data_IF_889002158272
#
_entry.id   IF_889002158272
#
_cell.length_a   1.000
_cell.length_b   1.000
_cell.length_c   1.000
_cell.angle_alpha   90.00
_cell.angle_beta   90.00
_cell.angle_gamma   90.00
#
_symmetry.space_group_name_H-M   'P 1'
#
loop_
_entity.id
_entity.type
_entity.pdbx_description
1 polymer ?
#
# COMPACT_ATOMS: atom_id res chain seq x y z
N UNK A 1 4.68 6.78 27.72
CA UNK A 1 4.26 5.66 28.40
C UNK A 1 5.08 4.89 28.72
N UNK A 2 5.68 4.27 30.19
CA UNK A 2 6.58 4.31 30.39
C UNK A 2 6.42 3.60 31.66
N UNK A 3 5.66 1.69 32.01
CA UNK A 3 5.51 1.42 33.05
C UNK A 3 5.22 -0.10 32.33
N UNK A 4 6.53 -0.50 32.66
CA UNK A 4 6.59 -2.17 32.45
C UNK A 4 7.95 -2.63 33.11
N UNK A 5 8.31 -2.34 34.18
CA UNK A 5 9.66 -2.45 34.92
C UNK A 5 9.61 -3.26 36.30
N UNK A 6 8.22 -3.38 37.00
CA UNK A 6 8.38 -3.55 38.19
C UNK A 6 7.72 -4.98 39.22
N UNK A 7 8.21 -5.99 37.66
CA UNK A 7 7.34 -7.28 38.07
C UNK A 7 8.23 -8.48 38.44
N UNK A 8 9.48 -8.31 38.05
CA UNK A 8 10.72 -9.30 38.55
C UNK A 8 11.48 -8.97 40.29
N UNK A 9 11.38 -8.55 41.15
CA UNK A 9 12.22 -8.15 42.09
C UNK A 9 11.75 -9.30 43.70
N UNK A 10 10.84 -9.52 43.23
CA UNK A 10 9.71 -10.30 44.20
C UNK A 10 9.98 -12.02 44.29
N UNK A 11 10.82 -12.75 43.42
CA UNK A 11 10.68 -14.31 43.29
C UNK A 11 12.27 -14.66 43.93
N UNK A 12 12.94 -13.45 44.19
CA UNK A 12 14.50 -14.02 44.99
C UNK A 12 14.81 -14.34 46.40
N UNK A 13 13.55 -13.98 47.50
CA UNK A 13 13.52 -14.54 48.55
C UNK A 13 12.89 -15.54 49.34
N UNK A 14 12.13 -16.30 48.12
CA UNK A 14 11.87 -17.52 48.92
C UNK A 14 12.83 -18.74 48.65
N UNK A 15 14.08 -18.28 47.85
CA UNK A 15 15.04 -19.94 47.38
C UNK A 15 15.99 -20.16 48.59
N UNK A 16 16.12 -19.08 49.22
CA UNK A 16 17.42 -18.97 50.96
C UNK A 16 16.60 -19.52 51.74
N UNK A 17 15.65 -19.97 52.04
CA UNK A 17 15.21 -20.21 53.51
C UNK A 17 15.12 -21.77 53.62
N UNK A 18 14.82 -22.73 52.75
CA UNK A 18 14.98 -23.97 52.81
C UNK A 18 15.93 -24.63 52.46
N UNK A 19 17.69 -24.40 52.53
CA UNK A 19 18.45 -25.42 52.89
C UNK A 19 19.22 -24.48 54.17
N UNK A 20 18.31 -25.19 55.22
CA UNK A 20 18.94 -25.19 56.52
C UNK A 20 19.76 -26.51 56.25
N UNK A 21 21.21 -26.84 57.02
CA UNK A 21 21.54 -27.93 57.46
C UNK A 21 21.31 -28.22 58.84
N UNK A 22 20.69 -29.68 58.61
CA UNK A 22 20.24 -29.87 60.24
C UNK A 22 21.89 -30.46 60.82
N UNK A 23 22.72 -29.61 61.34
CA UNK A 23 24.17 -29.77 61.97
C UNK A 23 23.40 -29.63 63.60
N UNK A 24 23.47 -30.89 63.87
CA UNK A 24 23.24 -30.80 65.52
C UNK A 24 23.28 -32.35 66.55
N UNK A 25 24.04 -33.35 65.52
CA UNK A 25 24.09 -34.62 66.26
C UNK A 25 25.44 -35.21 66.65
N UNK A 26 26.45 -34.18 66.02
CA UNK A 26 27.69 -34.99 66.60
C UNK A 26 28.43 -34.75 68.07
N UNK A 27 27.72 -34.10 69.11
CA UNK A 27 28.40 -34.09 70.70
C UNK A 27 27.90 -34.95 71.95
N UNK A 28 27.10 -36.01 71.34
CA UNK A 28 26.96 -36.61 72.68
C UNK A 28 27.04 -38.33 72.84
N UNK A 29 28.26 -39.01 71.96
CA UNK A 29 28.89 -40.06 71.93
C UNK A 29 30.12 -40.39 72.30
N UNK A 30 30.72 -39.84 73.31
CA UNK A 30 31.93 -39.83 73.69
C UNK A 30 31.93 -40.58 75.05
N UNK A 31 31.12 -41.41 75.51
CA UNK A 31 31.73 -42.57 76.48
C UNK A 31 30.67 -43.86 76.31
N UNK A 32 31.57 -44.69 77.03
CA UNK A 32 30.96 -46.19 77.57
C UNK A 32 30.56 -47.32 76.43
N UNK A 33 31.32 -47.66 76.39
CA UNK A 33 31.44 -49.68 76.27
C UNK A 33 30.50 -50.02 75.69
N UNK A 34 30.63 -51.00 74.49
CA UNK A 34 30.01 -52.07 73.92
C UNK A 34 30.17 -52.34 72.48
N UNK A 35 31.01 -52.86 71.84
CA UNK A 35 30.89 -53.20 70.13
C UNK A 35 29.71 -53.40 69.36
N UNK A 36 28.77 -54.15 70.29
CA UNK A 36 27.71 -54.21 69.80
C UNK A 36 26.59 -53.05 69.24
N UNK A 37 26.45 -51.45 70.31
CA UNK A 37 26.19 -50.19 70.29
C UNK A 37 26.33 -49.97 68.78
N UNK A 38 27.75 -50.19 68.74
CA UNK A 38 28.60 -49.81 67.01
C UNK A 38 27.50 -49.58 65.51
N UNK A 39 27.46 -51.08 65.60
CA UNK A 39 26.31 -51.54 64.63
C UNK A 39 25.09 -51.17 64.17
N UNK A 40 24.51 -50.78 65.34
CA UNK A 40 23.14 -50.21 64.75
C UNK A 40 23.64 -48.65 64.91
N UNK A 41 24.29 -48.35 65.47
CA UNK A 41 24.36 -46.31 65.27
C UNK A 41 25.16 -46.45 63.90
N UNK A 42 25.56 -47.40 63.06
CA UNK A 42 26.47 -46.92 61.67
C UNK A 42 25.11 -47.40 60.52
N UNK A 43 24.14 -48.46 61.08
CA UNK A 43 23.05 -48.11 60.52
C UNK A 43 21.83 -47.56 60.03
N UNK A 44 21.77 -46.46 61.60
CA UNK A 44 20.91 -45.52 61.46
C UNK A 44 21.56 -44.40 60.80
N UNK A 45 22.37 -44.19 60.76
CA UNK A 45 23.63 -42.75 60.45
C UNK A 45 23.20 -42.92 58.77
N UNK A 46 23.94 -44.18 58.30
CA UNK A 46 23.82 -44.49 56.78
C UNK A 46 22.22 -44.27 56.16
N UNK A 47 21.14 -44.56 56.73
CA UNK A 47 19.33 -44.68 56.62
C UNK A 47 19.49 -43.43 56.08
N UNK A 48 20.12 -42.56 57.26
CA UNK A 48 19.39 -41.04 57.37
C UNK A 48 20.11 -40.33 56.64
N UNK A 49 21.40 -40.27 56.04
CA UNK A 49 22.24 -40.03 54.79
C UNK A 49 21.36 -40.38 53.31
N UNK A 50 21.10 -41.62 53.58
CA UNK A 50 20.35 -41.85 52.33
C UNK A 50 18.75 -41.24 52.34
N UNK A 51 17.76 -41.30 53.43
CA UNK A 51 17.04 -40.32 53.30
C UNK A 51 16.88 -38.92 52.69
N UNK A 52 18.20 -38.71 53.49
CA UNK A 52 18.56 -36.86 52.96
C UNK A 52 18.62 -36.99 51.52
N UNK A 53 19.88 -37.97 50.82
CA UNK A 53 19.80 -37.97 49.26
C UNK A 53 18.81 -38.02 48.79
N UNK A 54 17.46 -39.37 49.16
CA UNK A 54 16.62 -39.20 48.31
C UNK A 54 16.21 -38.46 48.16
N UNK A 55 15.79 -37.35 49.61
CA UNK A 55 15.08 -36.19 49.54
C UNK A 55 14.87 -35.20 48.39
N UNK A 56 16.90 -34.69 48.25
CA UNK A 56 17.20 -34.19 47.97
C UNK A 56 17.09 -34.32 45.75
N UNK A 57 17.06 -35.66 45.96
CA UNK A 57 17.04 -36.08 44.56
C UNK A 57 15.31 -36.08 43.71
N UNK A 58 14.40 -36.42 44.52
CA UNK A 58 13.03 -36.03 44.71
C UNK A 58 12.36 -34.32 44.22
N UNK A 59 13.43 -33.70 45.19
CA UNK A 59 13.24 -32.40 44.88
C UNK A 59 14.02 -32.22 43.63
N UNK A 60 15.00 -32.23 43.12
CA UNK A 60 15.83 -32.11 41.66
C UNK A 60 14.84 -32.27 40.94
N UNK A 61 14.44 -33.49 40.58
CA UNK A 61 13.12 -33.90 39.33
C UNK A 61 12.02 -33.30 39.58
N UNK A 62 11.59 -32.98 41.07
CA UNK A 62 10.49 -32.05 40.92
C UNK A 62 10.43 -30.64 39.89
N UNK A 63 11.65 -30.17 40.36
CA UNK A 63 11.98 -28.42 40.06
C UNK A 63 12.31 -28.99 38.53
N UNK A 64 12.92 -29.87 37.59
CA UNK A 64 12.67 -30.47 36.57
C UNK A 64 11.32 -30.46 35.53
N UNK A 65 10.55 -30.81 36.49
CA UNK A 65 9.29 -31.25 36.26
C UNK A 65 8.69 -29.95 35.86
N UNK A 66 8.49 -28.79 37.08
CA UNK A 66 7.80 -28.07 37.24
C UNK A 66 8.50 -26.71 35.82
N UNK A 67 9.79 -26.73 35.88
CA UNK A 67 10.69 -25.96 35.25
C UNK A 67 9.85 -26.46 33.73
N UNK A 68 10.07 -27.44 33.07
CA UNK A 68 9.26 -27.77 31.98
C UNK A 68 7.95 -27.77 31.32
N UNK A 69 6.74 -28.13 32.22
CA UNK A 69 5.47 -27.36 32.02
C UNK A 69 5.09 -26.02 31.81
N UNK A 70 6.36 -25.29 33.26
CA UNK A 70 6.34 -24.18 32.59
C UNK A 70 6.87 -23.83 31.72
N UNK A 71 7.50 -24.04 31.11
CA UNK A 71 8.32 -23.83 29.43
C UNK A 71 7.29 -24.23 28.43
N UNK A 72 6.70 -25.21 28.79
CA UNK A 72 5.57 -26.21 27.76
C UNK A 72 4.29 -24.81 27.40
N UNK A 73 3.94 -24.63 28.86
CA UNK A 73 2.78 -23.67 29.57
C UNK A 73 3.23 -22.50 28.30
N UNK A 74 4.06 -21.33 28.66
CA UNK A 74 4.76 -20.23 27.57
C UNK A 74 4.85 -20.90 26.52
N UNK A 75 5.10 -21.93 25.71
CA UNK A 75 5.50 -21.67 24.71
C UNK A 75 3.80 -22.27 23.92
N UNK A 76 2.89 -22.59 24.78
CA UNK A 76 1.19 -22.85 23.93
C UNK A 76 0.38 -21.36 24.38
N UNK A 77 0.68 -21.26 25.44
CA UNK A 77 0.14 -19.61 25.43
C UNK A 77 0.27 -18.64 24.50
N UNK A 78 1.69 -18.85 24.19
CA UNK A 78 2.36 -18.06 23.03
C UNK A 78 1.85 -17.91 21.51
N UNK A 79 1.67 -19.25 21.58
CA UNK A 79 0.62 -20.13 20.36
C UNK A 79 -0.50 -19.57 20.20
N UNK A 80 -1.63 -19.70 21.32
CA UNK A 80 -2.99 -19.23 21.40
C UNK A 80 -3.07 -17.81 21.62
N UNK A 81 -2.19 -17.04 22.24
CA UNK A 81 -2.38 -15.71 22.52
C UNK A 81 -1.94 -14.95 21.11
N UNK A 82 -1.33 -15.29 20.21
CA UNK A 82 -1.16 -14.77 18.91
C UNK A 82 -2.12 -15.21 17.67
N UNK A 83 -2.93 -16.11 18.01
CA UNK A 83 -3.55 -16.51 17.08
C UNK A 83 -4.96 -16.30 16.79
N UNK A 84 -5.33 -15.19 18.43
CA UNK A 84 -6.55 -13.61 17.78
C UNK A 84 -6.39 -12.61 16.70
N UNK A 85 -4.71 -12.22 17.74
CA UNK A 85 -4.45 -10.84 17.00
C UNK A 85 -3.84 -11.37 15.35
N UNK A 86 -3.39 -12.34 15.13
CA UNK A 86 -3.41 -12.77 13.68
C UNK A 86 -4.92 -12.90 13.10
N UNK A 87 -5.62 -13.49 13.62
CA UNK A 87 -7.00 -13.34 13.11
C UNK A 87 -7.42 -12.55 12.53
N UNK A 88 -7.71 -10.89 13.56
CA UNK A 88 -7.99 -9.76 13.76
C UNK A 88 -7.39 -8.93 12.35
N UNK A 89 -5.92 -9.23 12.41
CA UNK A 89 -5.62 -8.06 11.46
C UNK A 89 -6.12 -9.08 9.83
N UNK A 90 -5.76 -10.28 10.06
CA UNK A 90 -6.00 -11.07 8.62
C UNK A 90 -7.87 -10.49 8.42
N UNK A 91 -8.75 -10.36 9.01
CA UNK A 91 -10.08 -10.10 8.69
C UNK A 91 -9.58 -8.58 8.59
N UNK A 92 -9.13 -7.37 9.15
CA UNK A 92 -8.93 -6.73 8.64
C UNK A 92 -8.41 -6.20 7.16
N UNK A 93 -7.85 -7.45 7.04
CA UNK A 93 -7.21 -7.44 5.74
C UNK A 93 -7.72 -7.76 4.32
N UNK A 94 -8.73 -8.87 5.12
CA UNK A 94 -10.00 -9.32 4.01
C UNK A 94 -10.91 -8.12 3.52
N UNK A 95 -11.23 -7.58 4.46
CA UNK A 95 -11.98 -6.18 4.30
C UNK A 95 -11.74 -4.94 3.52
N UNK A 96 -10.28 -4.79 3.67
CA UNK A 96 -9.88 -3.90 3.27
C UNK A 96 -9.27 -4.44 1.52
N UNK A 97 -8.80 -5.53 1.66
CA UNK A 97 -8.86 -6.31 -0.16
C UNK A 97 -10.22 -6.84 -0.69
N UNK A 98 -11.44 -6.87 0.28
CA UNK A 98 -13.05 -6.47 -0.39
C UNK A 98 -13.15 -4.98 -0.95
N UNK A 99 -12.69 -4.11 -0.01
CA UNK A 99 -12.73 -2.55 -0.65
C UNK A 99 -12.29 -2.39 -1.99
N UNK A 100 -10.65 -2.40 -1.21
CA UNK A 100 -10.03 -2.23 -3.15
C UNK A 100 -10.93 -3.46 -4.64
N UNK A 101 -11.10 -4.98 -4.16
CA UNK A 101 -12.06 -5.04 -5.33
C UNK A 101 -13.08 -4.28 -5.85
N UNK A 102 -13.86 -3.94 -4.73
CA UNK A 102 -15.45 -3.29 -4.69
C UNK A 102 -15.04 -1.98 -5.51
N UNK A 103 -14.14 -1.47 -5.58
CA UNK A 103 -13.89 0.16 -6.12
C UNK A 103 -12.63 -0.29 -7.45
N UNK A 104 -12.58 -1.20 -7.87
CA UNK A 104 -11.65 -1.77 -8.96
C UNK A 104 -12.52 -1.75 -10.33
N UNK A 105 -11.89 -0.89 -11.14
CA UNK A 105 -12.66 -1.01 -12.18
C UNK A 105 -13.18 -2.36 -13.20
N UNK A 106 -14.13 -3.03 -13.41
CA UNK A 106 -14.21 -4.41 -14.09
C UNK A 106 -14.16 -4.19 -15.29
N UNK A 107 -14.12 -3.38 -16.14
CA UNK A 107 -14.24 -3.36 -17.66
C UNK A 107 -12.77 -2.03 -17.66
N UNK A 108 -13.17 -2.18 -18.74
CA UNK A 108 -12.04 -1.04 -19.73
C UNK A 108 -12.68 0.12 -19.72
N UNK A 109 -13.74 0.41 -20.02
CA UNK A 109 -14.62 1.43 -19.88
C UNK A 109 -15.15 2.23 -18.70
N UNK A 110 -15.07 1.34 -17.53
CA UNK A 110 -14.91 1.61 -15.95
C UNK A 110 -14.05 2.24 -15.77
N UNK A 111 -12.66 1.75 -16.31
CA UNK A 111 -11.62 2.07 -16.13
C UNK A 111 -11.45 3.80 -16.56
N UNK A 112 -12.04 3.58 -17.89
CA UNK A 112 -11.68 4.90 -18.43
C UNK A 112 -12.57 6.16 -17.91
N UNK A 113 -13.29 6.12 -17.18
CA UNK A 113 -14.81 6.76 -16.40
C UNK A 113 -13.90 6.96 -14.89
N UNK A 114 -13.53 6.06 -14.71
CA UNK A 114 -12.83 5.89 -13.20
C UNK A 114 -11.82 7.14 -13.10
N UNK A 115 -10.65 6.97 -13.80
CA UNK A 115 -9.62 7.38 -14.34
C UNK A 115 -9.58 8.50 -14.68
N UNK A 116 -10.73 8.94 -15.16
CA UNK A 116 -11.10 10.13 -15.93
C UNK A 116 -10.42 10.70 -17.17
N UNK A 117 -9.60 9.47 -17.96
CA UNK A 117 -8.87 9.75 -19.02
C UNK A 117 -9.80 9.93 -20.46
N UNK A 118 -11.13 9.61 -20.52
CA UNK A 118 -11.83 10.01 -21.55
C UNK A 118 -12.32 11.37 -21.29
N UNK A 119 -12.27 12.46 -20.28
CA UNK A 119 -12.66 13.33 -20.16
C UNK A 119 -11.57 14.44 -20.64
N UNK A 120 -10.18 13.92 -20.03
CA UNK A 120 -8.98 14.22 -20.03
C UNK A 120 -8.84 14.83 -21.38
N UNK A 121 -8.89 13.69 -22.16
CA UNK A 121 -8.71 13.93 -23.86
C UNK A 121 -9.52 14.83 -24.17
N UNK A 122 -11.26 14.84 -23.91
CA UNK A 122 -11.77 15.99 -24.33
C UNK A 122 -11.84 17.58 -23.71
N UNK A 123 -11.23 17.90 -22.84
CA UNK A 123 -10.81 18.57 -22.18
C UNK A 123 -9.52 19.18 -22.99
N UNK A 124 -8.61 18.44 -22.81
CA UNK A 124 -7.39 18.95 -23.76
C UNK A 124 -7.82 19.38 -25.18
N UNK A 125 -8.29 18.69 -25.83
CA UNK A 125 -8.87 18.87 -26.90
C UNK A 125 -9.74 20.30 -27.17
N UNK A 126 -10.60 20.52 -26.20
CA UNK A 126 -11.46 21.87 -25.83
C UNK A 126 -10.03 22.91 -25.94
N UNK A 127 -9.39 22.63 -24.65
CA UNK A 127 -8.31 23.54 -24.60
C UNK A 127 -7.69 24.04 -25.37
N UNK A 128 -6.77 22.98 -26.30
CA UNK A 128 -5.97 23.40 -27.37
C UNK A 128 -6.76 24.04 -28.56
N UNK A 129 -7.97 23.78 -29.15
CA UNK A 129 -9.20 24.30 -29.73
C UNK A 129 -8.94 25.84 -29.54
N UNK A 130 -9.73 25.98 -28.01
CA UNK A 130 -9.77 27.82 -27.48
C UNK A 130 -8.17 28.46 -27.47
N UNK A 131 -7.42 27.90 -27.10
CA UNK A 131 -6.42 28.37 -27.26
C UNK A 131 -5.78 28.93 -28.53
N UNK A 132 -5.41 27.85 -29.80
CA UNK A 132 -5.68 28.08 -30.94
C UNK A 132 -6.48 29.35 -31.65
N UNK A 133 -7.73 29.21 -30.97
CA UNK A 133 -8.65 30.55 -31.47
C UNK A 133 -8.37 31.35 -30.91
N UNK A 134 -7.68 32.08 -29.65
CA UNK A 134 -7.57 33.08 -29.31
C UNK A 134 -6.18 33.43 -29.10
N UNK A 135 -5.08 32.88 -30.13
CA UNK A 135 -3.80 33.49 -29.78
C UNK A 135 -3.52 33.38 -31.32
N UNK A 136 -4.16 32.61 -32.40
CA UNK A 136 -3.64 32.91 -33.59
C UNK A 136 -5.49 33.97 -34.63
N UNK A 137 -5.95 33.62 -34.50
CA UNK A 137 -7.18 34.29 -35.06
C UNK A 137 -7.54 35.77 -33.63
N UNK A 138 -7.43 36.20 -32.96
CA UNK A 138 -7.53 37.24 -31.49
C UNK A 138 -9.32 36.93 -31.48
N UNK A 139 -9.24 36.20 -31.47
CA UNK A 139 -10.81 36.05 -31.31
C UNK A 139 -11.47 35.73 -29.97
N UNK A 140 -11.11 37.14 -29.17
CA UNK A 140 -12.25 36.78 -27.72
C UNK A 140 -13.71 35.99 -27.24
N UNK A 141 -14.51 36.49 -28.61
CA UNK A 141 -15.72 35.99 -28.43
C UNK A 141 -16.21 34.55 -28.58
N UNK A 142 -15.03 33.93 -29.23
CA UNK A 142 -15.23 32.85 -29.21
C UNK A 142 -15.39 31.56 -27.99
N UNK A 143 -14.44 32.53 -27.13
CA UNK A 143 -14.56 31.87 -25.87
C UNK A 143 -15.70 31.40 -25.10
N UNK A 144 -16.83 32.20 -25.11
CA UNK A 144 -17.67 32.31 -24.65
C UNK A 144 -18.98 31.09 -25.15
N UNK A 145 -18.76 31.26 -26.47
CA UNK A 145 -19.70 30.03 -27.54
C UNK A 145 -18.88 28.79 -27.57
N UNK A 146 -17.45 28.51 -27.07
CA UNK A 146 -17.07 27.55 -26.77
C UNK A 146 -17.77 26.74 -25.26
N UNK A 147 -17.03 28.11 -24.17
CA UNK A 147 -17.75 27.68 -23.11
C UNK A 147 -19.15 27.55 -22.88
N UNK A 148 -20.28 27.49 -23.65
CA UNK A 148 -21.53 27.40 -24.09
C UNK A 148 -21.92 25.65 -24.09
N UNK A 149 -20.70 25.39 -25.30
CA UNK A 149 -20.36 24.15 -25.61
C UNK A 149 -19.76 23.08 -24.98
N UNK A 150 -18.64 23.69 -24.20
CA UNK A 150 -18.19 22.90 -23.41
C UNK A 150 -19.44 22.36 -22.04
N UNK A 151 -20.81 23.97 -21.69
CA UNK A 151 -21.44 23.50 -20.59
C UNK A 151 -22.07 22.00 -20.85
N UNK A 152 -22.48 21.67 -22.03
CA UNK A 152 -22.63 20.32 -21.95
C UNK A 152 -22.24 18.83 -21.31
N UNK A 153 -20.89 18.87 -21.38
CA UNK A 153 -19.83 18.09 -21.25
C UNK A 153 -19.45 17.60 -19.81
N UNK A 154 -18.82 19.12 -19.11
CA UNK A 154 -18.10 19.14 -17.55
C UNK A 154 -18.98 19.58 -16.50
N UNK A 155 -18.60 19.62 -15.74
CA UNK A 155 -19.76 19.94 -14.46
C UNK A 155 -18.72 21.42 -13.71
N UNK A 156 -19.91 22.28 -13.13
CA UNK A 156 -19.43 23.57 -12.97
C UNK A 156 -18.26 23.87 -11.91
N UNK A 157 -17.96 22.87 -10.64
CA UNK A 157 -16.58 23.17 -10.06
C UNK A 157 -15.14 22.80 -11.04
N UNK A 158 -15.68 21.46 -12.09
CA UNK A 158 -14.27 21.75 -13.43
C UNK A 158 -13.88 22.84 -13.96
N UNK A 159 -15.29 23.41 -14.53
CA UNK A 159 -15.49 24.76 -15.35
C UNK A 159 -14.73 25.72 -14.93
N UNK A 160 -14.62 25.93 -13.38
CA UNK A 160 -13.93 27.02 -12.61
C UNK A 160 -12.82 26.90 -12.28
N UNK A 161 -11.69 25.51 -11.96
CA UNK A 161 -10.83 25.22 -11.94
C UNK A 161 -9.88 25.22 -14.03
N UNK A 162 -10.80 24.75 -14.30
CA UNK A 162 -10.23 25.62 -15.97
C UNK A 162 -10.13 26.84 -15.91
N UNK A 163 -11.19 27.54 -15.33
CA UNK A 163 -10.87 29.32 -15.86
C UNK A 163 -9.80 29.79 -14.95
N UNK A 164 -9.42 29.25 -13.88
CA UNK A 164 -8.71 29.63 -12.90
C UNK A 164 -7.19 29.52 -13.09
N UNK A 165 -7.08 28.21 -13.98
CA UNK A 165 -5.16 27.90 -13.76
C UNK A 165 -5.33 28.44 -15.52
N UNK A 166 -6.42 28.87 -16.27
CA UNK A 166 -5.23 29.46 -17.35
C UNK A 166 -4.92 30.57 -18.02
N UNK A 167 -4.31 30.65 -16.98
CA UNK A 167 -2.96 31.89 -17.90
C UNK A 167 -1.74 31.33 -17.41
N UNK A 168 -0.92 30.94 -18.64
CA UNK A 168 0.59 30.62 -18.27
C UNK A 168 1.18 32.28 -18.34
N UNK A 169 2.11 32.28 -17.79
CA UNK A 169 3.05 33.62 -17.39
C UNK A 169 3.86 33.25 -18.90
N UNK A 170 3.89 33.99 -19.87
CA UNK A 170 4.56 33.61 -21.03
C UNK A 170 6.13 34.58 -20.10
N UNK A 171 6.98 33.68 -20.57
CA UNK A 171 8.67 34.05 -20.35
C UNK A 171 9.29 33.87 -21.91
N UNK A 172 8.85 34.72 -22.45
CA UNK A 172 9.63 35.02 -24.01
C UNK A 172 10.87 33.75 -23.78
N UNK A 173 11.23 32.59 -24.40
CA UNK A 173 12.20 31.91 -24.39
C UNK A 173 13.49 32.74 -25.55
N UNK A 174 15.08 32.88 -25.03
CA UNK A 174 15.77 32.77 -25.61
C UNK A 174 15.45 31.83 -26.92
N UNK A 175 15.53 31.93 -28.21
CA UNK A 175 15.68 31.55 -29.23
C UNK A 175 16.58 31.09 -30.05
N UNK A 176 16.86 29.82 -30.43
CA UNK A 176 17.23 28.96 -31.77
C UNK A 176 16.97 28.85 -32.86
N UNK A 177 17.50 30.18 -34.09
CA UNK A 177 17.15 30.02 -35.54
C UNK A 177 16.60 28.94 -35.81
N UNK A 178 15.18 28.34 -36.22
CA UNK A 178 14.65 27.73 -37.08
C UNK A 178 14.67 27.71 -38.65
N UNK A 179 14.21 26.38 -39.20
CA UNK A 179 14.57 26.97 -40.56
C UNK A 179 13.48 27.49 -41.19
N UNK A 180 13.52 27.99 -42.54
CA UNK A 180 12.70 29.21 -43.08
C UNK A 180 11.17 28.24 -43.76
N UNK A 181 11.20 26.97 -43.93
CA UNK A 181 10.11 26.33 -44.38
C UNK A 181 8.91 25.95 -44.05
N UNK A 182 9.03 26.63 -42.83
CA UNK A 182 8.00 26.42 -41.62
C UNK A 182 6.88 27.26 -42.11
N UNK A 183 5.88 27.20 -42.35
CA UNK A 183 4.76 28.19 -42.25
C UNK A 183 4.28 28.50 -40.90
N UNK A 184 3.78 29.58 -40.78
CA UNK A 184 3.71 30.83 -39.53
C UNK A 184 2.89 30.20 -38.50
N UNK A 185 1.43 29.25 -39.09
CA UNK A 185 1.01 29.15 -37.89
C UNK A 185 1.50 27.46 -37.36
N UNK A 186 2.68 26.57 -38.20
CA UNK A 186 3.05 25.76 -37.63
C UNK A 186 4.61 26.60 -36.60
N UNK A 187 4.98 27.66 -36.69
CA UNK A 187 5.88 27.87 -35.98
C UNK A 187 5.45 28.73 -35.03
N UNK A 188 4.15 29.05 -34.92
CA UNK A 188 3.55 29.48 -33.64
C UNK A 188 2.84 28.43 -32.74
N UNK A 189 2.51 27.28 -33.27
CA UNK A 189 2.58 26.23 -32.60
C UNK A 189 3.05 25.29 -32.08
N UNK A 190 4.39 25.35 -32.41
CA UNK A 190 5.72 24.94 -31.96
C UNK A 190 6.30 25.71 -30.50
N UNK A 191 5.65 27.15 -30.66
CA UNK A 191 5.81 28.06 -29.21
C UNK A 191 4.52 27.60 -27.97
N UNK A 192 3.55 27.25 -28.17
CA UNK A 192 2.33 26.88 -27.68
C UNK A 192 2.63 26.20 -26.60
N UNK A 193 2.82 26.58 -25.30
CA UNK A 193 2.98 25.62 -23.88
C UNK A 193 1.93 25.16 -23.42
N UNK A 194 1.24 23.77 -23.43
CA UNK A 194 -0.20 23.40 -22.49
C UNK A 194 0.36 23.19 -21.26
N UNK A 195 -0.99 23.42 -20.37
CA UNK A 195 -0.99 22.52 -18.91
C UNK A 195 -2.41 21.84 -19.02
N UNK A 196 -2.09 20.75 -18.57
CA UNK A 196 -3.38 20.15 -18.83
C UNK A 196 -4.04 20.02 -17.28
N UNK A 197 -5.12 20.50 -16.85
CA UNK A 197 -5.67 20.11 -16.08
C UNK A 197 -6.11 18.89 -15.45
N UNK A 198 -5.50 18.49 -14.53
CA UNK A 198 -5.86 16.86 -13.78
C UNK A 198 -7.21 17.25 -13.59
N UNK A 199 -8.08 16.60 -13.36
CA UNK A 199 -9.66 17.04 -13.33
C UNK A 199 -9.28 16.42 -11.83
N UNK A 200 -9.70 16.15 -10.90
CA UNK A 200 -10.56 16.38 -9.55
C UNK A 200 -10.76 14.23 -9.39
N UNK A 201 -11.61 14.18 -10.25
CA UNK A 201 -12.24 13.05 -10.39
C UNK A 201 -10.57 11.94 -10.27
N UNK A 202 -9.65 12.52 -11.73
CA UNK A 202 -8.48 11.90 -11.28
C UNK A 202 -7.22 11.71 -10.28
N UNK A 203 -7.58 12.74 -9.91
CA UNK A 203 -6.52 12.89 -8.60
C UNK A 203 -6.94 11.94 -7.05
N UNK A 204 -8.45 12.69 -6.77
CA UNK A 204 -9.02 11.48 -5.98
C UNK A 204 -8.74 10.13 -6.06
N UNK A 205 -8.95 9.34 -7.65
CA UNK A 205 -8.93 8.25 -8.04
C UNK A 205 -7.47 7.78 -7.70
N UNK A 206 -6.25 8.52 -8.23
CA UNK A 206 -5.30 8.67 -8.20
C UNK A 206 -3.98 8.73 -6.45
N UNK A 207 -4.96 9.52 -5.56
CA UNK A 207 -5.29 9.10 -4.25
C UNK A 207 -5.42 8.00 -3.44
N UNK A 208 -6.82 8.11 -3.75
CA UNK A 208 -7.12 6.25 -3.51
C UNK A 208 -6.31 5.40 -3.52
N UNK A 209 -6.25 5.11 -5.38
CA UNK A 209 -4.64 4.09 -5.27
C UNK A 209 -3.28 4.24 -4.37
N UNK A 210 -3.11 5.31 -4.38
CA UNK A 210 -1.62 5.56 -3.49
C UNK A 210 -1.95 5.65 -1.95
N UNK A 211 -2.90 5.09 -1.34
CA UNK A 211 -3.85 5.25 -0.25
C UNK A 211 -3.52 3.37 0.03
N UNK A 212 -4.17 2.54 -0.56
CA UNK A 212 -4.17 1.19 -0.53
C UNK A 212 -2.78 0.86 -1.17
N UNK A 213 -2.17 1.39 -1.45
CA UNK A 213 -0.78 0.77 -1.82
C UNK A 213 0.12 1.07 -0.55
N UNK A 214 -0.21 2.50 0.29
CA UNK A 214 0.78 2.57 1.27
C UNK A 214 0.16 2.25 2.86
N UNK A 215 -0.96 1.64 2.58
CA UNK A 215 -2.00 0.71 3.69
C UNK A 215 -0.78 0.11 4.14
N UNK A 216 -0.75 -0.14 5.94
CA UNK A 216 0.24 -1.54 6.37
C UNK A 216 -0.63 -2.79 6.41
N UNK A 217 -1.78 -2.72 5.85
CA UNK A 217 -2.39 -4.09 6.13
C UNK A 217 -2.61 -4.61 4.45
N UNK A 218 -2.37 -3.58 3.18
CA UNK A 218 -2.20 -4.19 2.60
C UNK A 218 -0.91 -5.66 1.83
N UNK A 219 -1.31 -6.68 1.76
CA UNK A 219 -0.05 -7.73 1.33
C UNK A 219 0.95 -7.02 -0.32
N UNK A 220 1.66 -7.75 0.63
CA UNK A 220 3.16 -7.03 -0.38
C UNK A 220 3.23 -7.50 -2.32
N UNK A 221 2.03 -8.34 -2.45
CA UNK A 221 2.08 -8.92 -3.40
C UNK A 221 0.64 -8.17 -4.62
N UNK A 222 -0.11 -7.21 -3.89
CA UNK A 222 -1.43 -6.79 -3.73
C UNK A 222 -0.88 -5.06 -4.05
N UNK A 223 0.32 -4.92 -2.76
CA UNK A 223 0.96 -3.45 -3.23
C UNK A 223 1.86 -3.50 -4.36
N UNK A 224 2.64 -4.49 -4.81
CA UNK A 224 3.20 -4.39 -6.74
C UNK A 224 2.14 -3.94 -7.56
N UNK A 225 1.05 -4.59 -7.36
CA UNK A 225 -0.12 -4.85 -8.27
C UNK A 225 -0.56 -3.82 -8.35
N UNK A 226 -0.93 -2.63 -7.46
CA UNK A 226 -1.45 -1.74 -7.28
C UNK A 226 -0.95 -0.24 -7.95
N UNK A 227 0.85 0.09 -7.43
CA UNK A 227 1.51 0.38 -8.00
C UNK A 227 1.68 0.37 -9.43
N UNK A 228 1.86 -1.01 -10.22
CA UNK A 228 2.01 -1.14 -11.67
C UNK A 228 0.72 -0.87 -12.18
N UNK A 229 -0.64 -0.89 -11.46
CA UNK A 229 -1.86 -0.34 -12.14
C UNK A 229 -1.84 1.29 -12.18
N UNK A 230 -1.27 2.00 -10.43
CA UNK A 230 -1.08 3.45 -10.76
C UNK A 230 -0.44 3.92 -12.05
N UNK A 231 1.01 3.47 -12.33
CA UNK A 231 2.03 3.79 -13.16
C UNK A 231 1.58 3.70 -14.49
N UNK A 232 0.77 2.13 -14.37
CA UNK A 232 -0.29 2.34 -15.81
C UNK A 232 -1.48 3.38 -16.36
N UNK A 233 -1.78 4.04 -15.20
CA UNK A 233 -3.03 4.66 -15.23
C UNK A 233 -2.16 6.65 -15.28
N UNK A 234 -1.01 6.70 -14.76
CA UNK A 234 0.05 7.57 -15.21
C UNK A 234 0.47 7.97 -16.69
N UNK A 235 0.84 6.93 -16.82
CA UNK A 235 1.41 6.63 -18.13
C UNK A 235 0.40 6.71 -19.54
N UNK A 236 -0.99 5.77 -19.41
CA UNK A 236 -2.29 6.23 -20.23
C UNK A 236 -2.65 7.53 -20.46
N UNK A 237 -2.42 8.14 -19.41
CA UNK A 237 -2.59 9.87 -19.37
C UNK A 237 -2.00 10.70 -20.32
N UNK A 238 -0.29 10.26 -19.73
CA UNK A 238 0.96 11.07 -20.64
C UNK A 238 0.86 10.85 -22.33
N UNK A 239 0.36 9.05 -22.49
CA UNK A 239 0.02 8.66 -23.96
C UNK A 239 -0.77 9.43 -25.07
N UNK A 240 -2.06 9.61 -24.05
CA UNK A 240 -3.37 10.45 -24.12
C UNK A 240 -3.00 11.75 -24.77
N UNK A 241 -1.89 12.57 -24.07
CA UNK A 241 -1.96 14.15 -24.30
C UNK A 241 -0.73 14.13 -25.33
N UNK A 242 0.20 13.21 -25.49
CA UNK A 242 1.28 13.13 -26.66
C UNK A 242 0.18 13.00 -27.96
N UNK A 243 -0.58 11.87 -27.66
CA UNK A 243 -1.11 11.22 -28.96
C UNK A 243 -2.35 12.61 -29.74
N UNK A 244 -2.88 13.37 -28.34
CA UNK A 244 -3.85 14.58 -28.89
C UNK A 244 -2.74 15.66 -29.45
N UNK A 245 -1.41 15.63 -28.93
CA UNK A 245 -0.98 17.01 -29.38
C UNK A 245 -0.44 16.84 -30.73
N UNK A 246 0.18 15.69 -31.07
CA UNK A 246 0.46 14.86 -32.16
C UNK A 246 -0.63 15.23 -33.59
N UNK A 247 -2.12 14.45 -32.87
CA UNK A 247 -2.84 14.98 -33.84
C UNK A 247 -3.53 16.38 -33.95
N UNK A 248 -3.43 17.11 -32.90
CA UNK A 248 -3.36 18.59 -33.28
C UNK A 248 -2.98 19.17 -34.21
N UNK A 249 -1.55 19.14 -33.88
CA UNK A 249 -0.04 19.62 -34.65
C UNK A 249 -0.61 19.59 -36.17
N UNK A 250 -0.42 18.14 -36.07
CA UNK A 250 -1.11 18.02 -37.97
C UNK A 250 -2.60 18.26 -38.52
N UNK A 251 -3.31 18.70 -37.49
CA UNK A 251 -4.47 18.88 -38.03
C UNK A 251 -4.69 20.67 -38.38
N UNK A 252 -4.22 21.44 -37.08
CA UNK A 252 -4.41 22.67 -37.24
C UNK A 252 -3.56 23.52 -37.97
N UNK A 253 -2.44 23.14 -38.24
CA UNK A 253 -1.08 23.60 -38.95
C UNK A 253 -1.24 23.70 -40.69
N UNK A 254 -2.13 22.36 -40.91
CA UNK A 254 -2.35 22.12 -42.22
C UNK A 254 -3.61 22.28 -43.08
N UNK A 255 -4.78 22.08 -41.73
CA UNK A 255 -6.09 22.20 -42.29
C UNK A 255 -6.80 23.49 -42.05
N UNK A 256 -6.27 24.17 -40.70
CA UNK A 256 -7.17 25.25 -40.29
C UNK A 256 -6.46 26.92 -40.91
N UNK A 257 -7.09 27.48 -41.21
CA UNK A 257 -6.67 28.76 -42.27
C UNK A 257 -7.34 29.89 -41.42
N UNK A 258 -8.72 29.94 -40.68
CA UNK A 258 -9.69 30.55 -40.79
C UNK A 258 -10.46 30.16 -39.19
N UNK A 259 -10.88 31.15 -38.82
CA UNK A 259 -11.51 30.91 -37.03
C UNK A 259 -13.20 29.94 -37.75
N UNK A 260 -13.55 30.62 -38.89
CA UNK A 260 -15.02 29.38 -39.43
C UNK A 260 -14.74 28.31 -39.94
N UNK A 261 -12.57 27.69 -39.78
CA UNK A 261 -12.79 26.46 -40.46
C UNK A 261 -12.60 25.76 -38.81
N UNK A 262 -12.05 26.17 -37.77
CA UNK A 262 -11.94 25.94 -36.62
C UNK A 262 -13.23 25.94 -35.98
N UNK A 263 -13.93 26.72 -36.35
CA UNK A 263 -15.79 26.18 -35.71
C UNK A 263 -15.73 25.08 -35.99
N UNK A 264 -15.83 24.50 -37.16
CA UNK A 264 -16.20 22.92 -38.56
C UNK A 264 -15.36 22.07 -38.31
N UNK A 265 -14.09 22.08 -37.97
CA UNK A 265 -12.86 21.27 -37.76
C UNK A 265 -12.90 20.39 -36.78
N UNK A 266 -13.19 19.22 -36.94
CA UNK A 266 -13.08 18.38 -36.43
C UNK A 266 -14.10 18.68 -34.85
N UNK A 267 -14.79 17.62 -34.58
CA UNK A 267 -15.37 16.81 -33.47
C UNK A 267 -14.39 16.62 -32.32
N UNK A 268 -14.28 17.23 -30.86
CA UNK A 268 -13.33 16.77 -30.03
C UNK A 268 -13.56 15.83 -29.79
N UNK A 269 -14.90 14.89 -29.89
CA UNK A 269 -14.88 13.62 -29.59
C UNK A 269 -14.48 12.82 -30.94
N UNK A 270 -14.16 13.12 -31.76
CA UNK A 270 -13.52 12.23 -32.93
C UNK A 270 -11.82 11.96 -32.57
N UNK A 271 -11.48 12.82 -31.54
CA UNK A 271 -10.04 12.61 -30.77
C UNK A 271 -10.30 11.82 -29.87
N UNK A 272 -11.37 11.63 -28.82
CA UNK A 272 -11.23 10.71 -27.85
C UNK A 272 -11.64 9.19 -28.54
N UNK A 273 -12.43 9.18 -29.28
CA UNK A 273 -12.68 8.23 -29.84
C UNK A 273 -11.63 7.00 -30.91
N UNK A 274 -10.81 8.12 -31.69
CA UNK A 274 -9.57 7.68 -32.36
C UNK A 274 -8.61 7.30 -31.48
N UNK A 275 -8.35 8.39 -30.34
CA UNK A 275 -7.43 7.90 -29.14
C UNK A 275 -7.65 6.30 -28.44
N UNK A 276 -8.58 6.33 -27.87
CA UNK A 276 -9.48 5.00 -27.80
C UNK A 276 -9.49 3.95 -28.35
N UNK A 277 -9.21 3.95 -29.81
CA UNK A 277 -8.49 3.12 -30.94
C UNK A 277 -7.62 2.41 -31.05
N UNK A 278 -6.54 3.04 -30.24
CA UNK A 278 -5.26 3.43 -30.47
C UNK A 278 -4.49 2.91 -29.31
N UNK A 279 -5.30 2.54 -28.02
CA UNK A 279 -4.62 2.65 -26.89
C UNK A 279 -4.36 0.79 -26.34
N UNK A 280 -3.29 0.78 -25.64
CA UNK A 280 -3.56 -0.05 -24.92
C UNK A 280 -4.81 -0.41 -24.02
N UNK A 281 -4.98 -1.81 -23.96
CA UNK A 281 -6.27 -2.15 -22.93
C UNK A 281 -5.79 -2.26 -21.52
N UNK A 282 -6.72 -1.81 -20.35
CA UNK A 282 -5.83 -1.84 -18.93
C UNK A 282 -6.17 -2.82 -18.37
N UNK A 283 -7.08 -4.03 -19.52
CA UNK A 283 -7.66 -5.36 -18.37
C UNK A 283 -6.63 -6.07 -18.07
N UNK A 284 -5.32 -6.34 -18.69
CA UNK A 284 -4.08 -6.98 -18.33
C UNK A 284 -3.86 -6.34 -16.81
N UNK A 285 -3.43 -5.31 -16.40
CA UNK A 285 -2.86 -4.71 -15.60
C UNK A 285 -4.25 -4.72 -13.89
N UNK A 286 -5.49 -4.80 -14.58
CA UNK A 286 -6.29 -4.78 -13.63
C UNK A 286 -6.76 -6.84 -13.52
N UNK A 287 -6.15 -7.41 -14.43
CA UNK A 287 -6.45 -8.44 -14.01
C UNK A 287 -5.02 -8.74 -13.31
N UNK A 288 -3.98 -8.03 -13.55
CA UNK A 288 -3.18 -8.47 -12.12
C UNK A 288 -3.36 -8.16 -11.58
N UNK A 289 -3.88 -6.98 -10.93
CA UNK A 289 -4.20 -7.07 -9.37
C UNK A 289 -5.56 -7.72 -8.69
N UNK A 290 -6.39 -8.25 -9.33
CA UNK A 290 -7.17 -9.22 -9.54
C UNK A 290 -6.76 -10.59 -8.82
N UNK A 291 -5.49 -11.39 -9.58
CA UNK A 291 -4.75 -12.51 -9.60
C UNK A 291 -4.10 -12.32 -8.31
N UNK A 292 -3.41 -10.97 -8.04
CA UNK A 292 -2.18 -10.57 -6.85
C UNK A 292 -3.34 -11.06 -5.29
N UNK A 293 -4.63 -10.63 -5.63
CA UNK A 293 -5.58 -10.60 -4.44
C UNK A 293 -6.11 -12.09 -4.20
N UNK A 294 -6.50 -13.09 -5.28
CA UNK A 294 -6.83 -14.37 -5.01
C UNK A 294 -5.98 -15.04 -4.75
N UNK A 295 -4.89 -14.92 -5.12
CA UNK A 295 -3.65 -15.74 -4.99
C UNK A 295 -3.20 -15.54 -3.07
N UNK A 296 -3.24 -14.61 -2.50
CA UNK A 296 -3.01 -14.09 -1.07
C UNK A 296 -4.41 -14.34 -0.47
N UNK A 297 -5.79 -14.58 -1.01
CA UNK A 297 -6.76 -15.03 -0.40
C UNK A 297 -7.08 -16.44 -0.60
N UNK A 298 -6.08 -17.22 -1.35
CA UNK A 298 -6.09 -18.86 -1.57
C UNK A 298 -5.51 -19.13 -0.11
N UNK A 299 -6.36 -20.34 0.32
CA UNK A 299 -6.43 -21.01 2.01
C UNK A 299 -5.20 -21.94 2.05
N UNK A 300 -4.09 -22.02 0.82
CA UNK A 300 -3.21 -23.10 0.77
C UNK A 300 -2.23 -22.50 1.79
N UNK A 301 -1.52 -21.39 1.91
CA UNK A 301 -1.10 -20.94 3.06
C UNK A 301 -1.96 -20.70 4.18
N UNK A 302 -2.64 -21.01 4.67
CA UNK A 302 -3.28 -20.97 5.71
C UNK A 302 -3.58 -22.31 6.76
N UNK A 303 -3.65 -23.14 5.88
CA UNK A 303 -3.83 -24.44 6.11
C UNK A 303 -2.27 -25.28 6.60
N UNK A 304 -1.34 -24.52 6.72
CA UNK A 304 0.21 -25.19 6.27
C UNK A 304 0.42 -24.21 7.81
N UNK A 305 0.98 -24.55 9.16
CA UNK A 305 0.50 -25.50 10.00
C UNK A 305 1.82 -26.52 9.37
N UNK A 306 2.35 -25.83 9.15
CA UNK A 306 3.87 -26.62 8.80
C UNK A 306 4.52 -27.11 10.27
N UNK A 307 3.71 -27.48 11.11
CA UNK A 307 3.50 -28.66 12.45
C UNK A 307 3.94 -29.52 11.60
N UNK A 308 5.42 -30.09 11.55
CA UNK A 308 5.65 -31.56 11.28
C UNK A 308 6.23 -32.17 9.92
N UNK A 309 7.14 -31.31 10.02
CA UNK A 309 8.49 -32.10 9.43
C UNK A 309 9.77 -31.65 9.81
#
# INVERSE_FOLDING_TARGET
MTTSSAMFSQGGELFTSFFAPVRQVDHLLASSTGGEYSTLLWNSATAALFAENLATLVQIIFWIIVATVTVLTYLNARRTFFQPMRAETYKQQILLLRDIEHSLPRTDSDYLLKYDVHNAVLEFGYGLRTSYAEEIFAIEDMRSELLEEIRGVTSEPQRRAMLDGYMPKWEEPEIEPLPETINENSRLWMKFEHRMHHSTVRIEAMAGLGAWENDSLTPSTVKLALAELRTFAEADLANAESWVLSKARSWFGARIRTGKQLRYSADVAQYADAWQGTRKSSDAVLNGVRVAMREYLQPDDIAIGRLGS
#
